data_IF_538579427776
#
_entry.id   IF_538579427776
#
_cell.length_a   1.000
_cell.length_b   1.000
_cell.length_c   1.000
_cell.angle_alpha   90.00
_cell.angle_beta   90.00
_cell.angle_gamma   90.00
#
_symmetry.space_group_name_H-M   'P 1'
#
loop_
_entity.id
_entity.type
_entity.pdbx_description
1 polymer ?
#
# COMPACT_ATOMS: atom_id res chain seq x y z
N UNK A 1 -18.80 6.07 -11.05
CA UNK A 1 -17.85 4.71 -10.57
C UNK A 1 -15.84 5.21 -11.31
N UNK A 2 -15.36 4.79 -10.91
CA UNK A 2 -13.88 5.56 -11.34
C UNK A 2 -12.90 4.71 -11.23
N UNK A 3 -11.83 4.53 -12.28
CA UNK A 3 -10.52 3.33 -12.62
C UNK A 3 -9.52 3.41 -11.13
N UNK A 4 -8.98 2.46 -10.97
CA UNK A 4 -8.11 2.67 -10.13
C UNK A 4 -6.77 3.84 -10.10
N UNK A 5 -6.30 3.64 -11.34
CA UNK A 5 -5.63 5.03 -11.58
C UNK A 5 -6.34 6.33 -11.28
N UNK A 6 -7.70 6.62 -11.37
CA UNK A 6 -8.49 7.79 -11.21
C UNK A 6 -8.49 7.91 -9.63
N UNK A 7 -9.22 6.93 -9.42
CA UNK A 7 -8.99 7.01 -7.69
C UNK A 7 -7.37 6.91 -7.32
N UNK A 8 -6.07 6.60 -7.57
CA UNK A 8 -4.65 7.10 -6.93
C UNK A 8 -4.50 8.60 -7.36
N UNK A 9 -5.01 9.52 -8.24
CA UNK A 9 -4.50 10.51 -8.60
C UNK A 9 -5.79 11.33 -8.15
N UNK A 10 -6.32 10.88 -6.99
CA UNK A 10 -7.14 11.71 -5.71
C UNK A 10 -6.07 12.31 -4.52
N UNK A 11 -5.03 11.19 -4.34
CA UNK A 11 -4.04 11.03 -3.37
C UNK A 11 -3.08 11.95 -3.73
N UNK A 12 -2.52 12.94 -2.67
CA UNK A 12 -2.06 14.14 -2.93
C UNK A 12 -1.24 13.84 -1.85
N UNK A 13 0.50 14.46 -2.06
CA UNK A 13 1.43 14.41 -1.27
C UNK A 13 1.05 14.88 0.08
N UNK A 14 1.57 14.22 1.21
CA UNK A 14 1.17 14.41 2.30
C UNK A 14 -0.13 13.91 3.09
N UNK A 15 -0.80 13.40 2.55
CA UNK A 15 -1.95 13.02 2.61
C UNK A 15 -2.04 11.58 3.95
N UNK A 16 -3.03 11.81 4.45
CA UNK A 16 -2.98 10.43 5.60
C UNK A 16 -4.02 9.63 4.94
N UNK A 17 -3.51 8.01 4.96
CA UNK A 17 -4.61 7.56 3.68
C UNK A 17 -4.77 5.95 4.54
N UNK A 18 -6.48 5.82 5.07
CA UNK A 18 -6.24 4.51 5.77
C UNK A 18 -6.76 3.55 4.57
N UNK A 19 -6.12 2.57 5.20
CA UNK A 19 -6.60 1.24 3.98
C UNK A 19 -6.95 0.26 4.86
N UNK A 20 -8.43 0.33 4.86
CA UNK A 20 -9.29 -0.63 5.00
C UNK A 20 -9.21 -2.25 4.77
N UNK A 21 -8.53 -3.47 5.26
CA UNK A 21 -8.78 -4.81 4.58
C UNK A 21 -8.46 -5.58 6.10
N UNK A 22 -8.51 -6.72 5.62
CA UNK A 22 -7.83 -8.19 6.70
C UNK A 22 -7.23 -9.47 5.57
N UNK A 23 -6.05 -8.74 5.37
CA UNK A 23 -4.96 -9.45 4.79
C UNK A 23 -5.58 -9.08 2.96
N UNK A 24 -5.32 -10.52 2.30
CA UNK A 24 -6.09 -10.60 0.95
C UNK A 24 -7.86 -10.46 1.32
N UNK A 25 -8.55 -10.34 2.59
CA UNK A 25 -9.61 -10.23 2.13
C UNK A 25 -10.26 -8.46 2.25
N UNK A 26 -11.01 -8.18 1.26
CA UNK A 26 -11.18 -6.56 0.78
C UNK A 26 -9.86 -5.78 1.02
N UNK A 27 -8.31 -6.63 0.46
CA UNK A 27 -7.40 -5.49 0.17
C UNK A 27 -7.89 -4.57 -1.06
N UNK A 28 -7.71 -3.61 -1.37
CA UNK A 28 -7.44 -3.51 -2.45
C UNK A 28 -6.60 -2.99 -3.38
N UNK A 29 -5.80 -3.82 -3.31
CA UNK A 29 -4.50 -4.32 -4.13
C UNK A 29 -4.46 -3.14 -5.31
N UNK A 30 -5.40 -3.47 -6.25
CA UNK A 30 -5.45 -3.07 -7.75
C UNK A 30 -4.85 -1.06 -7.47
N UNK A 31 -5.65 -0.66 -5.84
CA UNK A 31 -5.55 0.94 -6.11
C UNK A 31 -4.09 0.58 -5.64
N UNK A 32 -3.81 0.36 -4.51
CA UNK A 32 -2.33 0.18 -4.09
C UNK A 32 -1.65 0.23 -5.24
N UNK A 33 -1.44 -0.73 -6.06
CA UNK A 33 -0.29 -0.84 -7.04
C UNK A 33 -0.86 0.14 -8.16
N UNK A 34 -2.25 0.93 -8.74
CA UNK A 34 -1.89 2.04 -8.94
C UNK A 34 -1.62 3.59 -8.65
N UNK A 35 -0.88 3.41 -7.26
CA UNK A 35 -0.78 4.34 -6.15
C UNK A 35 1.09 4.72 -6.34
N UNK A 36 0.91 3.25 -6.41
CA UNK A 36 3.15 2.58 -6.59
C UNK A 36 3.36 3.30 -7.90
N UNK A 37 2.33 2.48 -9.08
CA UNK A 37 2.38 2.69 -10.34
C UNK A 37 2.78 4.29 -10.68
N UNK A 38 1.93 5.24 -10.20
CA UNK A 38 1.56 6.41 -10.33
C UNK A 38 2.55 7.36 -9.80
N UNK A 39 3.54 6.96 -8.74
CA UNK A 39 4.60 7.01 -8.17
C UNK A 39 5.62 6.91 -8.79
N UNK A 40 5.67 5.43 -9.50
CA UNK A 40 7.11 5.43 -10.14
C UNK A 40 7.03 6.09 -11.92
N UNK A 41 5.88 6.64 -12.04
CA UNK A 41 5.59 7.42 -13.67
C UNK A 41 5.86 9.13 -13.57
N UNK A 42 5.39 9.71 -12.13
CA UNK A 42 5.11 11.24 -11.68
C UNK A 42 6.13 11.30 -10.77
N UNK A 43 6.52 10.71 -9.66
CA UNK A 43 6.52 10.85 -8.80
C UNK A 43 6.01 11.41 -7.50
N UNK A 44 5.13 11.15 -7.77
CA UNK A 44 4.13 11.70 -6.86
C UNK A 44 2.45 10.03 -6.81
N UNK A 45 1.98 10.29 -5.22
CA UNK A 45 2.25 11.11 -4.19
C UNK A 45 3.69 11.17 -3.17
N UNK A 46 3.79 11.73 -2.70
CA UNK A 46 4.97 12.05 -1.78
C UNK A 46 4.67 12.06 -0.60
N UNK A 47 5.70 11.48 0.18
CA UNK A 47 5.65 11.57 1.75
C UNK A 47 4.35 11.17 2.29
N UNK A 48 3.59 10.25 1.87
CA UNK A 48 1.94 9.96 2.28
C UNK A 48 2.16 9.20 4.08
N UNK A 49 0.79 9.06 4.51
CA UNK A 49 1.15 8.55 5.74
C UNK A 49 0.03 7.86 5.49
N UNK A 50 0.49 6.01 5.67
CA UNK A 50 -0.59 5.26 5.88
C UNK A 50 -1.16 4.68 7.16
N UNK A 51 -2.52 4.17 7.74
CA UNK A 51 -3.10 3.23 8.36
C UNK A 51 -3.75 2.16 8.15
N UNK A 52 -3.06 0.65 8.88
CA UNK A 52 -3.63 -0.60 8.42
C UNK A 52 -4.05 -0.49 9.59
N UNK A 53 -5.19 -0.90 9.65
CA UNK A 53 -5.61 -1.82 11.24
C UNK A 53 -5.55 -3.27 11.16
N UNK A 54 -5.27 -3.57 10.12
CA UNK A 54 -5.11 -4.84 9.39
C UNK A 54 -3.77 -5.00 8.66
N UNK A 55 -2.87 -6.05 8.22
CA UNK A 55 -1.92 -6.08 7.58
C UNK A 55 -3.14 -5.92 5.89
N UNK A 56 -2.32 -5.29 4.88
CA UNK A 56 -3.35 -5.51 3.84
C UNK A 56 -2.23 -6.02 2.68
N UNK A 57 -2.84 -7.17 2.07
CA UNK A 57 -2.20 -8.25 1.42
C UNK A 57 -1.58 -9.48 1.97
N UNK A 58 -1.69 -10.14 1.03
CA UNK A 58 -0.89 -11.42 2.13
C UNK A 58 0.27 -12.27 1.80
N UNK A 59 0.94 -13.72 2.36
CA UNK A 59 2.21 -14.05 1.21
C UNK A 59 1.78 -15.21 0.40
N UNK A 60 0.42 -15.60 -0.28
CA UNK A 60 -0.32 -16.13 -1.25
C UNK A 60 -0.52 -15.26 -2.65
N UNK A 61 -0.13 -14.48 -2.61
CA UNK A 61 0.11 -13.16 -3.92
C UNK A 61 -0.39 -11.93 -4.06
N UNK A 62 -1.09 -11.52 -3.01
CA UNK A 62 -1.45 -9.83 -2.95
C UNK A 62 -0.31 -9.51 -2.27
N UNK A 63 0.10 -8.57 -3.12
CA UNK A 63 1.40 -8.00 -2.36
C UNK A 63 0.90 -6.77 -1.73
N UNK A 64 -0.47 -5.79 -1.86
CA UNK A 64 -0.92 -4.72 -0.96
C UNK A 64 0.40 -3.84 -0.45
N UNK A 65 0.29 -3.74 0.69
CA UNK A 65 0.92 -2.67 0.92
C UNK A 65 2.44 -2.17 0.42
N UNK A 66 3.16 -3.54 -0.27
CA UNK A 66 4.27 -3.79 -0.94
C UNK A 66 4.59 -2.88 -1.83
N UNK A 67 3.19 -2.69 -2.56
CA UNK A 67 3.02 -1.73 -3.49
C UNK A 67 3.42 -0.25 -2.74
N UNK A 68 3.33 -0.12 -1.91
CA UNK A 68 3.55 1.39 -1.57
C UNK A 68 5.20 1.46 -0.54
N UNK A 69 5.59 -0.13 -0.95
CA UNK A 69 7.03 0.47 -0.17
C UNK A 69 8.18 0.94 -0.96
N UNK A 70 8.09 2.16 -1.09
CA UNK A 70 9.39 3.13 -2.03
C UNK A 70 9.51 4.04 -1.57
N UNK A 71 11.04 4.52 -1.25
CA UNK A 71 11.22 5.50 -0.92
C UNK A 71 10.65 6.78 -1.59
N UNK A 72 10.68 7.79 -0.58
CA UNK A 72 9.66 9.06 -1.16
C UNK A 72 8.07 9.12 -1.06
N UNK A 73 7.38 7.71 -1.44
CA UNK A 73 6.04 7.50 -1.15
C UNK A 73 5.97 7.91 0.20
N UNK A 74 5.95 6.54 0.90
CA UNK A 74 6.05 6.62 2.12
C UNK A 74 6.50 7.62 3.50
N UNK A 75 6.18 8.12 4.18
CA UNK A 75 6.59 9.10 5.02
C UNK A 75 6.96 7.84 6.29
N UNK A 76 5.13 7.82 6.98
CA UNK A 76 5.22 6.84 7.72
C UNK A 76 3.86 5.67 7.67
N UNK A 77 4.59 4.65 8.61
CA UNK A 77 2.94 3.56 8.08
C UNK A 77 3.07 3.30 10.04
N UNK A 78 1.20 3.27 10.23
CA UNK A 78 0.63 2.97 11.52
C UNK A 78 -0.32 1.92 11.19
N UNK A 79 0.69 0.56 11.82
CA UNK A 79 0.19 -0.88 11.71
C UNK A 79 -0.17 -1.37 12.75
N UNK A 80 -1.60 -1.80 12.63
CA UNK A 80 -1.85 -3.30 13.58
C UNK A 80 -1.43 -4.25 13.53
N UNK A 81 -1.19 -4.83 12.73
CA UNK A 81 -0.26 -5.74 12.05
C UNK A 81 0.24 -5.69 10.90
N UNK A 82 1.60 -6.14 10.55
CA UNK A 82 2.32 -6.35 8.97
C UNK A 82 1.86 -7.63 8.42
N UNK A 83 2.04 -7.85 7.15
CA UNK A 83 2.18 -9.14 6.72
C UNK A 83 3.07 -9.84 7.00
N UNK A 84 2.87 -11.20 7.27
CA UNK A 84 3.72 -12.16 7.75
C UNK A 84 3.01 -13.54 7.25
N UNK A 85 4.37 -14.31 7.22
CA UNK A 85 3.86 -16.07 6.75
C UNK A 85 5.19 -16.64 7.39
N UNK A 86 5.13 -17.52 6.95
CA UNK A 86 6.41 -18.78 7.89
C UNK A 86 7.75 -18.12 7.19
N UNK A 87 8.79 -17.80 8.51
CA UNK A 87 10.06 -17.67 8.59
C UNK A 87 11.07 -17.96 7.19
N UNK A 88 10.58 -19.07 6.39
CA UNK A 88 11.12 -19.46 5.21
C UNK A 88 10.73 -18.86 4.37
N UNK A 89 9.44 -17.87 4.19
CA UNK A 89 9.37 -17.23 2.94
C UNK A 89 10.19 -15.79 2.74
N UNK A 90 10.26 -15.34 1.50
CA UNK A 90 10.89 -13.97 1.54
C UNK A 90 9.95 -12.84 2.01
N UNK A 91 10.38 -12.03 2.87
CA UNK A 91 9.55 -11.21 3.77
C UNK A 91 9.38 -10.48 3.22
N UNK A 92 8.00 -9.18 3.36
CA UNK A 92 7.49 -7.83 2.64
C UNK A 92 8.81 -7.01 2.60
N UNK A 93 8.19 -6.32 1.43
CA UNK A 93 8.78 -5.18 1.34
C UNK A 93 8.91 -3.89 2.36
N UNK A 94 7.89 -3.64 3.30
CA UNK A 94 7.62 -2.63 3.93
C UNK A 94 7.99 -3.01 4.93
N UNK A 95 9.38 -2.15 5.82
CA UNK A 95 9.84 -2.37 6.99
C UNK A 95 9.70 -1.12 8.14
#
# INVERSE_FOLDING_TARGET
VISAAQAASLIKDRMVVSVSSSSGLGCPDAVLAAIGERFDAEGHPKAITTLHPIAAGDMYGIKGIDHLAKPGLLKRTLCGSYPSGPSSAEPPQIW
#
